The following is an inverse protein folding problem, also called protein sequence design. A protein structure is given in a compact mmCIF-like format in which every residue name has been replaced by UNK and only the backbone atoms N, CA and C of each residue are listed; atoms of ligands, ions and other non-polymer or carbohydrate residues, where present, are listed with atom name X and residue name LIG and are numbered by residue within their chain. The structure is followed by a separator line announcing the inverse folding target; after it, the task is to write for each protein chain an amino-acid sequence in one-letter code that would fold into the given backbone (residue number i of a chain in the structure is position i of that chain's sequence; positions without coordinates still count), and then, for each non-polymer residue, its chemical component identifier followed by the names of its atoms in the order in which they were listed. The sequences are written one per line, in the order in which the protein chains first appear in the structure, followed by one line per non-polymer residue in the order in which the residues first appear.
data_IF_799637102979
#
_entry.id   IF_799637102979
#
_cell.length_a   1.000
_cell.length_b   1.000
_cell.length_c   1.000
_cell.angle_alpha   90.00
_cell.angle_beta   90.00
_cell.angle_gamma   90.00
#
_symmetry.space_group_name_H-M   'P 1'
#
loop_
_entity.id
_entity.type
_entity.pdbx_description
1 polymer ?
#
# COMPACT_ATOMS: atom_id res chain seq x y z
N UNK A 1 41.27 -48.08 1.23
CA UNK A 1 40.88 -47.12 2.55
C UNK A 1 40.78 -45.62 2.27
N UNK A 2 41.58 -45.45 2.38
CA UNK A 2 42.71 -43.94 2.41
C UNK A 2 41.77 -42.84 0.97
N UNK A 3 42.11 -44.04 0.23
CA UNK A 3 41.34 -43.39 -1.37
C UNK A 3 40.39 -43.24 -1.88
N UNK A 4 39.15 -43.76 -0.39
CA UNK A 4 37.80 -43.57 -0.47
C UNK A 4 37.34 -42.22 0.90
N UNK A 5 38.31 -42.13 1.49
CA UNK A 5 38.08 -41.07 2.34
C UNK A 5 38.54 -39.96 1.59
N UNK A 6 39.52 -39.69 0.91
CA UNK A 6 39.75 -38.27 0.36
C UNK A 6 38.51 -38.25 -0.86
N UNK A 7 38.00 -39.08 -1.62
CA UNK A 7 36.93 -38.84 -2.37
C UNK A 7 35.79 -38.48 -1.53
N UNK A 8 35.27 -38.91 -0.27
CA UNK A 8 34.04 -38.79 0.85
C UNK A 8 34.66 -36.77 0.84
N UNK A 9 35.79 -36.71 1.59
CA UNK A 9 35.98 -35.34 2.01
C UNK A 9 35.28 -34.24 1.09
N UNK A 10 36.70 -34.50 -0.10
CA UNK A 10 36.47 -33.98 -1.54
C UNK A 10 35.01 -33.40 -2.08
N UNK A 11 34.16 -34.53 -2.26
CA UNK A 11 33.00 -34.68 -2.58
C UNK A 11 32.13 -33.84 -0.86
N UNK A 12 32.19 -34.07 0.08
CA UNK A 12 31.42 -32.66 1.32
C UNK A 12 31.84 -31.59 0.84
N UNK A 13 33.13 -31.13 1.03
CA UNK A 13 33.50 -29.80 0.47
C UNK A 13 32.60 -29.55 -0.34
N UNK A 14 32.59 -29.91 -1.55
CA UNK A 14 32.21 -29.30 -3.06
C UNK A 14 30.66 -29.06 -2.70
N UNK A 15 30.07 -29.99 -2.13
CA UNK A 15 28.44 -30.26 -1.68
C UNK A 15 28.25 -28.46 -0.95
N UNK A 16 29.09 -28.82 0.04
CA UNK A 16 29.45 -27.07 1.27
C UNK A 16 29.05 -26.09 0.21
N UNK A 17 30.16 -25.96 -0.33
CA UNK A 17 30.72 -24.65 -1.39
C UNK A 17 29.89 -24.33 -2.25
N UNK A 18 29.14 -25.57 -2.84
CA UNK A 18 27.78 -25.39 -3.86
C UNK A 18 26.43 -24.83 -3.20
N UNK A 19 25.79 -25.49 -2.24
CA UNK A 19 24.80 -24.82 -1.22
C UNK A 19 25.17 -23.45 -0.45
N UNK A 20 26.68 -23.25 0.13
CA UNK A 20 27.41 -21.88 0.58
C UNK A 20 26.84 -20.86 -0.73
N UNK A 21 27.30 -21.20 -1.79
CA UNK A 21 27.38 -19.80 -3.17
C UNK A 21 25.52 -20.02 -3.33
N UNK A 22 25.13 -21.10 -3.13
CA UNK A 22 23.60 -20.70 -3.37
C UNK A 22 22.85 -20.30 -2.84
N UNK A 23 23.44 -20.51 -1.09
CA UNK A 23 22.40 -19.01 -0.27
C UNK A 23 22.73 -18.08 -0.43
N UNK A 24 23.89 -17.77 -0.87
CA UNK A 24 24.63 -16.13 -1.28
C UNK A 24 23.82 -15.90 -1.95
N UNK A 25 23.18 -16.56 -3.55
CA UNK A 25 22.75 -15.78 -4.52
C UNK A 25 21.51 -15.44 -4.21
N UNK A 26 20.80 -16.62 -2.94
CA UNK A 26 19.56 -16.71 -2.61
C UNK A 26 19.15 -15.39 -1.27
N UNK A 27 19.86 -15.30 -0.88
CA UNK A 27 19.85 -14.31 0.16
C UNK A 27 19.58 -15.35 1.70
N UNK A 28 19.23 -14.73 2.92
CA UNK A 28 20.00 -15.62 4.06
C UNK A 28 18.23 -15.79 4.07
N UNK A 29 17.42 -16.93 5.25
CA UNK A 29 16.34 -16.66 5.73
C UNK A 29 16.04 -15.26 6.40
N UNK A 30 16.90 -15.03 7.60
CA UNK A 30 16.66 -13.94 7.83
C UNK A 30 16.35 -12.43 7.34
N UNK A 31 16.99 -12.45 5.98
CA UNK A 31 16.63 -11.23 5.09
C UNK A 31 15.87 -11.84 4.18
N UNK A 32 15.58 -12.54 3.75
CA UNK A 32 13.99 -12.78 3.20
C UNK A 32 12.89 -12.40 4.18
N UNK A 33 13.22 -12.43 5.31
CA UNK A 33 12.17 -12.11 6.48
C UNK A 33 12.09 -10.96 6.33
N UNK A 34 13.23 -10.39 6.60
CA UNK A 34 13.20 -8.36 6.83
C UNK A 34 12.82 -7.92 5.11
N UNK A 35 12.83 -8.34 3.88
CA UNK A 35 12.05 -8.19 2.92
C UNK A 35 10.93 -8.10 3.29
N UNK A 36 10.32 -9.28 3.52
CA UNK A 36 8.72 -9.77 3.40
C UNK A 36 8.20 -8.54 4.37
N UNK A 37 8.25 -7.96 5.76
CA UNK A 37 8.21 -7.20 6.23
C UNK A 37 7.87 -5.81 5.93
N UNK A 38 8.97 -5.66 5.51
CA UNK A 38 9.25 -4.21 4.86
C UNK A 38 8.05 -4.01 3.34
N UNK A 39 7.70 -5.35 2.67
CA UNK A 39 6.60 -5.28 1.82
C UNK A 39 5.27 -5.29 2.64
N UNK A 40 5.45 -5.77 3.51
CA UNK A 40 3.69 -5.68 4.39
C UNK A 40 3.71 -4.53 4.98
N UNK A 41 4.39 -3.75 5.16
CA UNK A 41 4.78 -1.97 5.87
C UNK A 41 4.01 -1.26 4.60
N UNK A 42 4.54 -1.75 3.19
CA UNK A 42 4.13 -0.83 2.14
C UNK A 42 2.85 -1.46 1.85
N UNK A 43 2.38 -2.22 2.26
CA UNK A 43 1.02 -2.78 1.94
C UNK A 43 0.22 -2.17 2.97
N UNK A 44 0.40 -2.08 4.21
CA UNK A 44 -0.43 -0.95 5.34
C UNK A 44 0.07 0.19 4.32
N UNK A 45 0.94 0.70 4.53
CA UNK A 45 0.63 1.71 4.00
C UNK A 45 -0.51 2.24 2.92
N UNK A 46 0.05 1.40 1.92
CA UNK A 46 -1.27 1.35 0.68
C UNK A 46 -2.71 1.38 1.22
N UNK A 47 -3.06 0.71 2.03
CA UNK A 47 -4.39 0.28 2.64
C UNK A 47 -4.82 1.54 3.60
N UNK A 48 -3.64 1.97 4.57
CA UNK A 48 -4.47 3.34 5.02
C UNK A 48 -4.63 4.29 4.08
N UNK A 49 -3.91 4.74 3.57
CA UNK A 49 -3.63 5.80 2.27
C UNK A 49 -5.30 6.03 1.44
N UNK A 50 -5.59 4.58 0.90
CA UNK A 50 -6.84 4.07 0.50
C UNK A 50 -8.08 4.64 1.86
N UNK A 51 -7.70 4.08 3.13
CA UNK A 51 -9.09 4.52 4.04
C UNK A 51 -9.08 6.16 4.53
N UNK A 52 -7.18 6.45 4.28
CA UNK A 52 -7.50 8.30 4.52
C UNK A 52 -8.36 8.92 3.61
N UNK A 53 -7.96 8.51 2.19
CA UNK A 53 -9.05 9.03 0.86
C UNK A 53 -10.28 9.22 1.11
N UNK A 54 -10.43 7.64 1.63
CA UNK A 54 -11.98 7.85 1.92
C UNK A 54 -12.64 8.81 2.71
N UNK A 55 -11.87 9.12 3.88
CA UNK A 55 -12.13 9.65 5.06
C UNK A 55 -12.18 11.31 4.96
N UNK A 56 -11.33 11.33 3.52
CA UNK A 56 -11.05 12.95 2.75
C UNK A 56 -12.64 13.43 2.21
N UNK A 57 -12.60 12.97 1.69
CA UNK A 57 -14.03 12.70 0.70
C UNK A 57 -15.30 12.70 1.90
N UNK A 58 -15.48 12.31 2.97
CA UNK A 58 -16.91 12.91 4.21
C UNK A 58 -16.07 14.14 4.74
N UNK A 59 -14.87 13.79 5.09
CA UNK A 59 -14.65 15.57 6.27
C UNK A 59 -13.65 16.49 5.44
N UNK A 60 -13.62 16.27 4.57
CA UNK A 60 -12.43 17.44 3.77
C UNK A 60 -11.11 17.82 3.99
N UNK A 61 -10.79 16.96 5.40
CA UNK A 61 -9.84 16.40 5.70
C UNK A 61 -9.31 14.91 6.31
N UNK A 62 -7.71 15.40 6.12
CA UNK A 62 -7.19 14.02 6.95
C UNK A 62 -7.78 13.84 8.27
N UNK A 63 -7.55 12.55 8.83
CA UNK A 63 -8.21 12.04 10.43
C UNK A 63 -6.74 12.85 10.94
N UNK A 64 -7.30 13.31 12.07
CA UNK A 64 -6.68 13.64 13.43
C UNK A 64 -5.48 12.68 13.98
N UNK A 65 -6.01 11.43 13.82
CA UNK A 65 -5.71 9.80 14.12
C UNK A 65 -6.01 8.57 13.31
N UNK A 66 -5.23 7.58 13.26
CA UNK A 66 -5.94 6.10 12.16
C UNK A 66 -6.91 5.95 13.13
N UNK A 67 -6.83 6.13 14.13
CA UNK A 67 -8.09 5.54 14.89
C UNK A 67 -9.81 5.77 14.30
N UNK A 68 -9.30 6.76 13.86
CA UNK A 68 -11.08 7.88 12.97
C UNK A 68 -11.51 7.03 12.01
N UNK A 69 -10.32 6.30 11.18
CA UNK A 69 -10.23 5.66 9.95
C UNK A 69 -11.37 4.12 10.43
N UNK A 70 -11.22 3.97 11.73
CA UNK A 70 -12.32 2.66 12.28
C UNK A 70 -13.85 3.12 12.83
N UNK A 71 -14.20 4.19 12.21
CA UNK A 71 -15.14 4.98 12.44
C UNK A 71 -16.29 4.67 11.42
N UNK A 72 -17.56 4.21 11.69
CA UNK A 72 -18.63 3.79 10.96
C UNK A 72 -18.98 5.10 9.89
N UNK A 73 -19.33 5.30 8.20
CA UNK A 73 -19.52 6.22 7.61
C UNK A 73 -21.59 6.18 7.29
N UNK A 74 -21.38 7.30 7.65
CA UNK A 74 -22.87 7.57 7.87
C UNK A 74 -23.60 7.49 6.19
N UNK A 75 -22.81 7.14 5.33
CA UNK A 75 -23.55 7.10 4.02
C UNK A 75 -23.27 5.87 3.60
N UNK A 76 -22.79 5.29 4.35
CA UNK A 76 -22.41 3.38 3.25
C UNK A 76 -22.91 2.16 4.92
N UNK A 77 -22.81 3.34 6.15
CA UNK A 77 -23.16 1.72 7.35
C UNK A 77 -21.58 1.12 7.46
N UNK A 78 -20.60 1.36 6.58
CA UNK A 78 -19.36 0.47 7.14
C UNK A 78 -18.37 1.36 6.94
N UNK A 79 -17.28 0.86 8.29
CA UNK A 79 -16.29 1.79 8.68
C UNK A 79 -15.09 2.10 7.21
N UNK A 80 -14.37 3.54 7.19
CA UNK A 80 -13.30 3.74 6.49
C UNK A 80 -12.60 2.37 6.22
N UNK A 81 -11.66 1.81 7.43
CA UNK A 81 -11.21 0.51 7.64
C UNK A 81 -11.69 -0.16 8.80
N UNK A 82 -11.89 -1.95 8.45
CA UNK A 82 -11.93 -2.92 9.31
C UNK A 82 -11.32 -2.55 10.86
N UNK A 83 -9.93 -2.26 10.18
CA UNK A 83 -8.82 -2.32 11.32
C UNK A 83 -7.89 -1.78 11.10
N UNK A 84 -7.31 -1.23 12.25
CA UNK A 84 -5.83 -0.27 11.53
C UNK A 84 -5.00 -1.49 11.87
N UNK A 85 -4.22 -1.35 10.51
CA UNK A 85 -2.74 -2.79 10.65
C UNK A 85 -1.73 -2.32 11.98
N UNK A 86 -0.89 -3.17 12.04
CA UNK A 86 0.04 -2.96 13.19
C UNK A 86 1.85 -3.24 12.01
N UNK A 87 2.59 -2.95 12.83
CA UNK A 87 3.92 -2.92 12.00
C UNK A 87 4.25 -4.74 12.46
N UNK A 88 4.71 -5.75 11.14
CA UNK A 88 4.44 -6.98 11.14
C UNK A 88 6.27 -7.34 11.80
N UNK A 89 6.84 -6.91 12.30
CA UNK A 89 7.98 -6.91 13.50
C UNK A 89 7.71 -6.91 14.73
N UNK A 90 7.33 -5.57 14.81
CA UNK A 90 7.06 -5.18 16.19
C UNK A 90 5.85 -4.90 17.24
N UNK A 91 4.79 -5.36 16.60
CA UNK A 91 3.35 -5.82 16.80
C UNK A 91 2.49 -4.34 16.89
N UNK A 92 3.47 -2.64 16.75
CA UNK A 92 3.26 -1.74 17.42
C UNK A 92 2.42 -0.81 16.34
N UNK A 93 1.37 0.24 16.39
CA UNK A 93 1.43 1.01 15.98
C UNK A 93 2.10 1.92 15.18
N UNK A 94 1.89 2.29 13.29
CA UNK A 94 2.39 3.11 12.75
C UNK A 94 2.62 4.22 13.24
N UNK A 95 3.71 5.21 12.96
CA UNK A 95 3.68 6.72 13.55
C UNK A 95 3.05 6.95 12.52
N UNK A 96 1.97 8.44 12.62
CA UNK A 96 1.02 8.59 11.64
C UNK A 96 0.95 10.37 12.56
N UNK A 97 1.27 11.27 11.48
CA UNK A 97 1.02 12.99 12.12
C UNK A 97 0.45 13.94 10.85
N UNK A 98 -0.54 14.31 11.02
CA UNK A 98 -1.64 14.61 9.84
C UNK A 98 -0.48 16.38 9.47
N UNK A 99 -0.61 16.53 8.13
CA UNK A 99 0.38 18.14 8.11
C UNK A 99 -0.42 18.93 6.79
N UNK A 100 -1.29 19.54 7.98
CA UNK A 100 -2.50 20.14 6.83
C UNK A 100 -3.92 19.39 6.93
N UNK A 101 -4.58 19.89 5.48
CA UNK A 101 -6.19 19.19 5.47
C UNK A 101 -5.43 18.33 4.32
N UNK A 102 -4.84 18.22 3.42
CA UNK A 102 -4.42 17.08 2.46
C UNK A 102 -3.59 16.39 2.43
N UNK A 103 -2.60 16.67 3.56
CA UNK A 103 -1.29 15.76 3.83
C UNK A 103 -1.31 15.30 5.12
N UNK A 104 -0.37 14.39 5.45
CA UNK A 104 0.06 13.21 6.27
C UNK A 104 1.52 12.68 6.12
N UNK A 105 1.79 12.25 7.51
CA UNK A 105 3.22 11.43 7.57
C UNK A 105 2.78 9.94 7.92
N UNK A 106 3.52 9.36 7.34
CA UNK A 106 3.42 7.99 7.80
C UNK A 106 4.85 6.91 8.15
N UNK A 107 5.50 6.80 9.45
CA UNK A 107 6.55 6.14 9.58
C UNK A 107 6.44 4.86 9.74
N UNK A 108 7.61 4.16 9.46
CA UNK A 108 8.10 2.70 10.42
C UNK A 108 9.98 2.75 10.23
N UNK A 109 10.07 1.34 10.66
CA UNK A 109 11.52 1.32 10.51
C UNK A 109 11.52 -0.16 9.49
N UNK A 110 12.16 0.27 8.58
CA UNK A 110 12.46 -0.70 7.40
C UNK A 110 13.75 -1.25 7.63
N UNK A 111 13.81 -2.79 7.45
CA UNK A 111 15.03 -3.14 7.95
C UNK A 111 15.83 -3.60 6.33
N UNK A 112 15.25 -3.22 5.20
CA UNK A 112 16.30 -3.11 4.17
C UNK A 112 15.84 -1.83 3.41
N UNK A 113 16.76 -1.59 2.58
CA UNK A 113 16.77 -0.34 1.48
C UNK A 113 15.82 -0.66 0.10
N UNK A 114 14.77 -0.44 -0.11
CA UNK A 114 14.76 -0.18 -1.38
C UNK A 114 15.29 -0.62 -2.77
N UNK A 115 16.73 0.40 -2.50
CA UNK A 115 18.01 -0.06 -3.61
C UNK A 115 18.56 -1.26 -3.56
N UNK A 116 18.85 -1.89 -1.97
CA UNK A 116 19.04 -3.38 -1.88
C UNK A 116 17.88 -4.77 -2.61
N UNK A 117 16.73 -4.20 -2.19
CA UNK A 117 15.70 -5.11 -3.03
C UNK A 117 15.86 -5.30 -4.51
N UNK A 118 15.77 -3.80 -5.03
CA UNK A 118 15.98 -4.18 -6.09
C UNK A 118 17.21 -4.98 -6.60
N UNK A 119 18.75 -4.83 -6.16
CA UNK A 119 19.50 -5.42 -6.65
C UNK A 119 19.60 -6.76 -6.49
N UNK A 120 18.50 -7.34 -5.44
CA UNK A 120 18.63 -8.97 -5.59
C UNK A 120 16.95 -9.48 -6.39
N UNK A 121 16.48 -8.71 -7.18
CA UNK A 121 15.84 -9.04 -8.00
C UNK A 121 16.16 -8.70 -9.68
N UNK A 122 17.03 -10.21 -9.46
CA UNK A 122 17.66 -10.98 -10.39
C UNK A 122 17.07 -11.31 -12.01
N UNK A 123 15.76 -10.80 -12.29
CA UNK A 123 14.76 -11.28 -13.07
C UNK A 123 14.20 -10.44 -13.87
N UNK A 124 14.12 -10.60 -15.53
CA UNK A 124 14.01 -10.11 -16.05
C UNK A 124 12.27 -9.60 -16.15
N UNK A 125 11.66 -10.29 -15.38
CA UNK A 125 10.61 -10.27 -15.05
C UNK A 125 10.00 -9.42 -13.98
N UNK A 126 10.56 -9.15 -13.22
CA UNK A 126 10.59 -8.50 -11.76
C UNK A 126 11.00 -7.09 -12.37
N UNK A 127 11.42 -6.54 -13.27
CA UNK A 127 11.99 -4.92 -13.89
C UNK A 127 10.80 -4.56 -14.49
N UNK A 128 9.58 -5.51 -14.72
CA UNK A 128 7.99 -4.92 -15.58
C UNK A 128 7.08 -4.17 -14.41
N UNK A 129 7.26 -4.68 -12.72
CA UNK A 129 6.15 -4.64 -12.20
C UNK A 129 6.29 -3.33 -10.97
N UNK A 130 7.45 -2.87 -10.41
CA UNK A 130 7.55 -2.62 -9.30
C UNK A 130 7.36 -1.14 -9.76
N UNK A 131 7.44 -0.37 -10.31
CA UNK A 131 7.76 1.25 -9.96
C UNK A 131 6.21 1.99 -11.45
N UNK A 132 6.38 1.46 -12.54
CA UNK A 132 5.71 1.72 -13.40
C UNK A 132 4.31 1.44 -13.54
N UNK A 133 3.57 0.42 -12.10
CA UNK A 133 2.16 0.28 -12.21
C UNK A 133 1.15 0.94 -11.47
N UNK A 134 1.97 1.43 -10.12
CA UNK A 134 1.56 2.32 -9.18
C UNK A 134 1.45 3.69 -9.05
N UNK A 135 2.55 4.21 -10.03
CA UNK A 135 3.30 5.61 -9.74
C UNK A 135 3.31 6.65 -8.42
N UNK A 136 3.54 5.53 -7.19
CA UNK A 136 3.77 6.11 -6.04
C UNK A 136 5.23 5.46 -5.80
N UNK A 137 5.55 6.77 -5.25
CA UNK A 137 7.55 6.50 -4.76
C UNK A 137 7.42 5.66 -3.59
N UNK A 138 8.07 4.45 -3.71
CA UNK A 138 8.06 2.74 -2.19
C UNK A 138 9.73 3.14 -2.53
N UNK A 139 10.38 4.46 -2.72
CA UNK A 139 11.86 4.45 -2.04
C UNK A 139 12.06 4.55 -1.26
N UNK A 140 12.78 3.95 -0.10
CA UNK A 140 13.12 4.40 1.36
C UNK A 140 14.39 3.65 1.72
N UNK A 141 14.98 4.00 2.37
CA UNK A 141 16.15 3.84 3.12
C UNK A 141 16.22 2.75 3.96
N UNK A 142 16.93 1.84 4.06
CA UNK A 142 17.17 1.25 5.74
C UNK A 142 16.99 2.01 7.02
N UNK A 143 16.19 1.50 8.26
CA UNK A 143 16.23 2.03 9.30
C UNK A 143 14.78 3.29 9.27
N UNK A 144 14.65 3.87 10.29
CA UNK A 144 13.36 4.86 10.59
C UNK A 144 13.19 5.85 9.27
N UNK A 145 12.07 5.33 8.52
CA UNK A 145 11.72 6.38 7.11
C UNK A 145 10.33 6.85 7.37
N UNK A 146 10.27 8.30 7.34
CA UNK A 146 8.69 8.61 6.85
C UNK A 146 8.17 9.43 5.82
N UNK A 147 7.07 8.53 5.08
CA UNK A 147 6.54 9.22 3.87
C UNK A 147 5.46 10.19 4.09
N UNK A 148 5.83 11.37 3.50
CA UNK A 148 5.17 12.42 3.12
C UNK A 148 3.73 12.27 2.07
N UNK A 149 2.88 11.96 2.40
CA UNK A 149 1.93 12.05 1.06
C UNK A 149 0.65 12.72 1.30
N UNK A 150 0.26 13.35 -0.27
CA UNK A 150 -1.05 13.77 0.30
C UNK A 150 -2.27 13.02 -0.26
N UNK A 151 -3.31 13.23 -0.06
CA UNK A 151 -4.73 12.56 -1.15
C UNK A 151 -4.38 12.96 -2.13
N UNK A 152 -5.06 11.73 -3.16
CA UNK A 152 -4.91 12.62 -4.48
C UNK A 152 -5.27 13.44 -5.21
N UNK A 153 -4.32 14.24 -5.91
CA UNK A 153 -4.98 15.23 -6.66
C UNK A 153 -6.38 15.56 -7.16
N UNK A 154 -7.10 14.33 -7.68
CA UNK A 154 -8.37 14.55 -7.89
C UNK A 154 -9.12 14.55 -7.07
N UNK A 155 -9.04 13.89 -5.99
CA UNK A 155 -9.66 14.57 -4.62
C UNK A 155 -9.73 15.84 -4.37
N UNK A 156 -8.71 16.24 -4.12
CA UNK A 156 -8.29 17.64 -3.46
C UNK A 156 -8.88 18.60 -5.02
N UNK A 157 -9.26 18.18 -6.24
CA UNK A 157 -9.59 18.99 -7.12
C UNK A 157 -11.31 18.90 -7.45
N UNK A 158 -12.01 17.59 -6.91
CA UNK A 158 -12.93 17.35 -6.69
C UNK A 158 -13.82 18.49 -5.56
N UNK A 159 -13.24 17.88 -4.25
CA UNK A 159 -13.76 18.77 -3.16
C UNK A 159 -13.19 20.12 -2.26
N UNK A 160 -11.64 20.05 -2.93
CA UNK A 160 -10.61 21.53 -2.29
C UNK A 160 -10.67 22.96 -2.33
N UNK A 161 -11.16 22.61 -3.72
CA UNK A 161 -11.24 24.11 -4.65
C UNK A 161 -13.15 24.12 -4.79
N UNK A 162 -13.74 25.37 -4.62
CA UNK A 162 -14.98 25.86 -5.22
C UNK A 162 -14.87 25.60 -6.93
N UNK A 163 -14.86 24.50 -7.45
CA UNK A 163 -14.07 24.15 -8.57
C UNK A 163 -15.34 24.65 -9.69
N UNK A 164 -15.00 25.55 -9.85
CA UNK A 164 -15.79 26.49 -11.21
C UNK A 164 -15.95 25.52 -12.48
N UNK A 165 -14.85 24.50 -12.59
CA UNK A 165 -14.85 24.02 -13.74
C UNK A 165 -15.55 22.82 -14.00
N UNK A 166 -16.34 22.26 -13.43
CA UNK A 166 -17.23 21.12 -13.55
C UNK A 166 -18.55 21.48 -13.11
N UNK A 167 -18.99 22.93 -13.20
CA UNK A 167 -20.36 23.41 -12.76
C UNK A 167 -21.36 23.07 -14.19
N UNK A 168 -20.69 22.70 -15.35
CA UNK A 168 -21.26 22.09 -16.76
C UNK A 168 -21.15 20.97 -16.94
N UNK A 169 -20.92 19.99 -15.79
CA UNK A 169 -21.24 18.44 -16.47
C UNK A 169 -22.52 17.76 -15.96
N UNK A 170 -23.24 17.50 -16.77
CA UNK A 170 -24.90 17.08 -16.39
C UNK A 170 -24.58 15.86 -14.96
N UNK A 171 -25.10 16.45 -14.18
CA UNK A 171 -25.15 14.87 -12.88
C UNK A 171 -25.90 13.76 -13.34
N UNK A 172 -24.71 13.04 -13.74
CA UNK A 172 -24.72 11.54 -13.79
C UNK A 172 -25.72 10.35 -13.05
N UNK A 173 -25.88 11.06 -11.56
CA UNK A 173 -26.15 10.84 -10.34
C UNK A 173 -27.57 11.26 -10.33
N UNK A 174 -28.62 11.75 -11.01
CA UNK A 174 -30.11 11.69 -11.53
C UNK A 174 -30.38 10.03 -11.23
N UNK A 175 -31.12 9.92 -10.68
CA UNK A 175 -31.84 8.55 -11.19
C UNK A 175 -33.02 8.79 -11.89
N UNK A 176 -32.82 7.71 -12.75
CA UNK A 176 -33.94 8.30 -13.85
C UNK A 176 -35.20 8.76 -13.48
N UNK A 177 -36.20 9.89 -14.05
CA UNK A 177 -36.58 10.54 -13.54
C UNK A 177 -38.52 9.44 -14.15
N UNK A 178 -38.89 9.31 -13.10
CA UNK A 178 -40.31 8.23 -12.80
C UNK A 178 -41.19 8.91 -14.74
N UNK A 179 -41.01 8.65 -15.61
CA UNK A 179 -41.59 8.75 -16.55
C UNK A 179 -43.45 8.85 -16.22
N UNK A 180 -43.95 9.92 -16.07
CA UNK A 180 -45.06 10.10 -15.69
C UNK A 180 -46.16 9.07 -16.43
N UNK A 181 -47.29 8.57 -15.11
CA UNK A 181 -48.33 7.35 -16.01
C UNK A 181 -49.16 8.29 -16.40
N UNK A 182 -49.41 8.26 -17.85
CA UNK A 182 -50.75 8.28 -18.22
C UNK A 182 -51.83 7.47 -17.58
N UNK A 183 -52.74 8.56 -17.13
CA UNK A 183 -53.96 7.87 -16.94
C UNK A 183 -55.28 8.30 -17.93
N UNK A 184 -54.97 7.18 -18.53
CA UNK A 184 -56.19 6.73 -19.90
C UNK A 184 -57.66 6.41 -18.69
N UNK A 185 -58.47 7.32 -18.61
CA UNK A 185 -60.01 7.43 -17.51
C UNK A 185 -60.63 7.03 -19.13
N UNK A 186 -60.62 5.84 -19.39
CA UNK A 186 -62.09 5.22 -20.17
C UNK A 186 -63.18 5.20 -19.60
N UNK A 187 -64.48 6.30 -19.83
CA UNK A 187 -65.83 5.90 -19.21
C UNK A 187 -66.25 4.43 -20.33
N UNK A 188 -67.20 3.77 -19.56
CA UNK A 188 -68.22 2.77 -20.25
C UNK A 188 -69.67 3.39 -19.50
#
# INVERSE_FOLDING_TARGET
MFKHLILIVVLALLVIGAVGFAIQLSGTPMENKAIRYDDIRMSDFRSIKTGIENYYQDNLRVPSTLEQLTAVRVKTSMPYMKKIPKDPATKRAYTYTPAGTAQYKICATFETSSSEIEKRKTGILDSLTSTELYGEDSSHPKGQFCFTRSVSSYLQDQYGSGSSRYNNIPNLRQPPQELPMESTGGAF
#
